data_IF_333198036760
#
_entry.id   IF_333198036760
#
_cell.length_a   1.000
_cell.length_b   1.000
_cell.length_c   1.000
_cell.angle_alpha   90.00
_cell.angle_beta   90.00
_cell.angle_gamma   90.00
#
_symmetry.space_group_name_H-M   'P 1'
#
loop_
_entity.id
_entity.type
_entity.pdbx_description
1 polymer ?
#
# COMPACT_ATOMS: atom_id res chain seq x y z
N UNK A 1 34.63 -12.21 -14.66
CA UNK A 1 33.96 -12.35 -13.12
C UNK A 1 32.68 -11.19 -12.57
N UNK A 2 31.61 -12.19 -12.33
CA UNK A 2 30.50 -10.91 -12.11
C UNK A 2 30.43 -10.76 -10.97
N UNK A 3 30.60 -9.57 -10.33
CA UNK A 3 30.24 -9.34 -9.47
C UNK A 3 29.02 -8.64 -8.76
N UNK A 4 28.09 -9.19 -9.17
CA UNK A 4 26.75 -9.14 -9.57
C UNK A 4 25.90 -9.63 -8.49
N UNK A 5 25.74 -9.52 -6.74
CA UNK A 5 24.86 -10.79 -6.26
C UNK A 5 25.90 -10.88 -4.82
N UNK A 6 26.39 -9.89 -3.91
CA UNK A 6 26.78 -9.34 -2.44
C UNK A 6 26.52 -8.30 -2.05
N UNK A 7 25.43 -7.61 -2.21
CA UNK A 7 24.38 -7.07 -1.34
C UNK A 7 24.71 -7.30 0.23
N UNK A 8 24.90 -6.42 0.81
CA UNK A 8 25.65 -6.54 1.83
C UNK A 8 24.00 -6.15 2.53
N UNK A 9 22.96 -7.08 2.89
CA UNK A 9 22.14 -6.87 3.49
C UNK A 9 22.61 -7.36 5.13
N UNK A 10 22.35 -5.57 5.80
CA UNK A 10 22.57 -5.21 7.24
C UNK A 10 21.40 -6.57 7.88
N UNK A 11 22.14 -7.53 8.81
CA UNK A 11 20.78 -8.46 9.27
C UNK A 11 19.68 -7.33 9.72
N UNK A 12 18.30 -7.79 8.48
CA UNK A 12 17.24 -6.84 8.54
C UNK A 12 16.30 -8.31 10.27
N UNK A 13 16.19 -7.60 11.17
CA UNK A 13 15.66 -7.97 12.30
C UNK A 13 14.01 -8.65 11.82
N UNK A 14 14.26 -9.77 12.16
CA UNK A 14 13.19 -10.73 11.46
C UNK A 14 11.62 -9.90 12.48
N UNK A 15 11.09 -9.88 11.59
CA UNK A 15 9.47 -9.28 12.08
C UNK A 15 8.97 -10.67 12.69
N UNK A 16 8.38 -10.96 13.49
CA UNK A 16 7.97 -12.45 13.83
C UNK A 16 6.20 -12.39 14.03
N UNK A 17 6.17 -11.15 14.39
CA UNK A 17 4.43 -10.58 13.71
C UNK A 17 3.91 -10.38 12.61
N UNK A 18 5.29 -9.90 12.13
CA UNK A 18 4.45 -9.58 10.50
C UNK A 18 4.74 -11.05 9.64
N UNK A 19 5.44 -11.80 10.15
CA UNK A 19 5.29 -12.69 9.29
C UNK A 19 4.39 -14.09 9.76
N UNK A 20 4.26 -13.75 11.02
CA UNK A 20 2.66 -14.65 11.23
C UNK A 20 1.74 -14.13 10.98
N UNK A 21 1.41 -12.87 10.44
CA UNK A 21 0.27 -12.46 9.77
C UNK A 21 0.40 -12.60 8.35
N UNK A 22 1.38 -12.48 8.04
CA UNK A 22 1.66 -12.93 6.29
C UNK A 22 0.89 -14.40 6.56
N UNK A 23 1.61 -15.16 7.22
CA UNK A 23 0.65 -16.78 6.84
C UNK A 23 -0.70 -16.75 7.09
N UNK A 24 -1.31 -16.78 8.48
CA UNK A 24 -1.98 -16.36 8.77
C UNK A 24 -3.43 -15.75 7.61
N UNK A 25 -2.59 -14.32 6.75
CA UNK A 25 -3.59 -13.98 5.71
C UNK A 25 -3.62 -14.51 4.88
N UNK A 26 -2.11 -15.46 4.46
CA UNK A 26 -2.33 -16.19 3.24
C UNK A 26 -3.09 -17.36 3.31
N UNK A 27 -3.58 -18.01 4.43
CA UNK A 27 -4.16 -19.55 5.07
C UNK A 27 -6.19 -18.75 4.86
N UNK A 28 -6.54 -17.33 4.88
CA UNK A 28 -7.54 -16.58 4.93
C UNK A 28 -7.52 -16.94 3.10
N UNK A 29 -6.57 -15.94 2.40
CA UNK A 29 -7.07 -16.17 0.86
C UNK A 29 -7.41 -17.47 0.44
N UNK A 30 -7.00 -18.49 1.39
CA UNK A 30 -6.98 -19.89 0.61
C UNK A 30 -8.05 -20.51 1.19
N UNK A 31 -8.93 -19.59 1.98
CA UNK A 31 -10.51 -19.86 2.40
C UNK A 31 -11.61 -19.73 0.84
N UNK A 32 -11.03 -18.75 -0.10
CA UNK A 32 -12.17 -18.04 -1.04
C UNK A 32 -12.25 -19.71 -2.00
N UNK A 33 -13.25 -18.89 -2.79
CA UNK A 33 -13.97 -20.21 -3.06
C UNK A 33 -13.49 -19.94 -4.80
N UNK A 34 -13.13 -20.77 -5.66
CA UNK A 34 -12.52 -21.07 -6.92
C UNK A 34 -13.13 -19.46 -7.98
N UNK A 35 -14.09 -19.00 -7.67
CA UNK A 35 -15.15 -18.07 -8.59
C UNK A 35 -14.26 -16.85 -7.77
N UNK A 36 -14.23 -16.29 -6.56
CA UNK A 36 -13.69 -15.30 -5.70
C UNK A 36 -12.19 -14.89 -6.30
N UNK A 37 -11.25 -15.94 -6.60
CA UNK A 37 -10.11 -16.36 -6.62
C UNK A 37 -10.50 -15.48 -8.00
N UNK A 38 -10.95 -16.34 -9.00
CA UNK A 38 -10.62 -15.87 -10.84
C UNK A 38 -11.25 -14.63 -10.61
N UNK A 39 -12.71 -13.80 -9.74
CA UNK A 39 -12.67 -12.68 -10.10
C UNK A 39 -11.27 -11.47 -9.68
N UNK A 40 -10.51 -11.95 -8.14
CA UNK A 40 -9.21 -11.07 -8.02
C UNK A 40 -8.41 -11.12 -9.49
N UNK A 41 -8.13 -11.96 -10.05
CA UNK A 41 -6.99 -12.56 -10.36
C UNK A 41 -7.65 -11.37 -12.09
N UNK A 42 -8.66 -12.01 -12.47
CA UNK A 42 -9.35 -11.30 -13.36
C UNK A 42 -9.09 -9.36 -13.27
N UNK A 43 -9.71 -9.00 -12.64
CA UNK A 43 -9.48 -7.48 -12.09
C UNK A 43 -8.12 -7.06 -11.94
N UNK A 44 -7.08 -7.85 -11.44
CA UNK A 44 -5.88 -7.49 -11.25
C UNK A 44 -4.40 -7.71 -12.54
N UNK A 45 -5.37 -8.03 -13.32
CA UNK A 45 -4.92 -8.84 -14.97
C UNK A 45 -4.96 -7.22 -15.58
N UNK A 46 -5.69 -5.99 -15.47
CA UNK A 46 -5.90 -5.04 -15.73
C UNK A 46 -4.97 -4.64 -15.68
N UNK A 47 -4.09 -3.65 -16.23
CA UNK A 47 -2.84 -3.00 -15.74
C UNK A 47 -3.41 -1.76 -15.29
N UNK A 48 -4.29 -0.66 -15.12
CA UNK A 48 -4.56 -0.38 -13.62
C UNK A 48 -5.11 -0.63 -12.65
N UNK A 49 -5.42 -1.94 -11.94
CA UNK A 49 -5.68 -2.61 -11.41
C UNK A 49 -4.82 -3.14 -10.54
N UNK A 50 -4.28 -2.33 -9.56
CA UNK A 50 -2.80 -3.19 -8.34
C UNK A 50 -3.62 -3.36 -6.64
N UNK A 51 -4.65 -3.02 -6.76
CA UNK A 51 -5.15 -3.35 -5.04
C UNK A 51 -6.56 -4.07 -5.08
N UNK A 52 -6.46 -4.77 -4.26
CA UNK A 52 -7.66 -5.90 -4.02
C UNK A 52 -7.94 -5.40 -2.67
N UNK A 53 -9.81 -5.73 -2.36
CA UNK A 53 -10.38 -5.32 -2.02
C UNK A 53 -11.07 -6.48 -1.43
N UNK A 54 -10.53 -6.54 0.48
CA UNK A 54 -11.10 -7.72 1.04
C UNK A 54 -11.97 -6.89 2.21
N UNK A 55 -13.03 -7.80 2.42
CA UNK A 55 -13.84 -7.67 3.35
C UNK A 55 -13.45 -7.72 4.99
N UNK A 56 -13.71 -7.27 5.50
CA UNK A 56 -12.77 -6.95 7.04
C UNK A 56 -13.62 -7.92 8.03
N UNK A 57 -15.11 -7.53 7.82
CA UNK A 57 -15.88 -8.69 8.31
C UNK A 57 -15.70 -10.43 8.38
N UNK A 58 -15.41 -10.85 6.87
CA UNK A 58 -14.91 -12.19 6.46
C UNK A 58 -13.64 -12.19 7.20
N UNK A 59 -12.47 -11.43 6.95
CA UNK A 59 -11.28 -11.63 8.04
C UNK A 59 -11.65 -11.42 9.37
N UNK A 60 -12.57 -10.94 10.01
CA UNK A 60 -13.11 -11.03 11.60
C UNK A 60 -13.61 -12.25 12.07
N UNK A 61 -14.00 -13.19 10.87
CA UNK A 61 -15.11 -14.27 10.81
C UNK A 61 -14.03 -15.29 10.77
N UNK A 62 -12.97 -15.25 10.24
CA UNK A 62 -11.79 -16.32 10.05
C UNK A 62 -10.81 -16.81 11.02
N UNK A 63 -10.55 -15.19 11.43
CA UNK A 63 -9.77 -14.92 12.64
C UNK A 63 -10.00 -13.48 13.40
N UNK A 64 -10.60 -13.54 14.14
CA UNK A 64 -10.96 -11.99 15.13
C UNK A 64 -9.63 -11.90 15.77
N UNK A 65 -8.15 -12.44 15.76
CA UNK A 65 -6.98 -12.16 16.68
C UNK A 65 -6.25 -11.40 15.62
N UNK A 66 -6.41 -11.79 14.19
CA UNK A 66 -5.59 -11.76 13.32
C UNK A 66 -6.13 -10.16 12.61
N UNK A 67 -7.60 -10.01 12.78
CA UNK A 67 -8.09 -8.82 12.07
C UNK A 67 -7.74 -7.91 13.43
N UNK A 68 -8.25 -8.29 14.51
CA UNK A 68 -6.98 -7.06 15.51
C UNK A 68 -6.06 -6.78 15.74
N UNK A 69 -4.87 -7.54 15.07
CA UNK A 69 -3.36 -7.18 15.37
C UNK A 69 -3.41 -6.30 13.45
N UNK A 70 -4.52 -6.56 12.93
CA UNK A 70 -3.75 -6.05 11.61
C UNK A 70 -4.72 -4.47 12.01
N UNK A 71 -5.38 -4.46 12.70
CA UNK A 71 -6.40 -3.23 12.61
C UNK A 71 -5.30 -2.03 13.58
N UNK A 72 -4.78 -2.90 14.57
CA UNK A 72 -3.95 -2.26 15.43
C UNK A 72 -2.43 -1.54 14.66
N UNK A 73 -2.04 -2.63 14.09
CA UNK A 73 -0.78 -2.57 13.17
C UNK A 73 -0.85 -2.19 11.81
N UNK A 74 -1.59 -1.72 11.35
CA UNK A 74 -1.82 -1.81 9.97
C UNK A 74 -1.11 -1.27 9.17
N UNK A 75 -0.58 -0.16 9.16
CA UNK A 75 0.48 0.73 8.53
C UNK A 75 1.97 -0.18 8.39
N UNK A 76 2.17 -0.88 10.07
CA UNK A 76 3.32 -1.72 9.63
C UNK A 76 3.44 -2.78 9.04
N UNK A 77 2.35 -3.27 9.07
CA UNK A 77 1.90 -4.75 8.28
C UNK A 77 1.60 -4.89 7.22
N UNK A 78 0.60 -3.40 6.58
CA UNK A 78 1.00 -3.58 5.10
C UNK A 78 1.47 -4.28 4.02
N UNK A 79 3.23 -3.90 3.88
CA UNK A 79 4.07 -4.59 3.36
C UNK A 79 3.99 -6.01 3.28
N UNK A 80 3.60 -6.51 4.44
CA UNK A 80 3.53 -7.83 5.07
C UNK A 80 2.60 -8.69 4.20
N UNK A 81 0.96 -8.04 4.24
CA UNK A 81 0.09 -8.60 4.02
C UNK A 81 0.13 -8.11 2.18
N UNK A 82 0.69 -7.28 1.60
CA UNK A 82 1.43 -7.41 -0.19
C UNK A 82 2.13 -8.19 -0.04
N UNK A 83 3.04 -8.90 -0.01
CA UNK A 83 3.65 -9.49 0.15
C UNK A 83 3.09 -11.06 0.23
N UNK A 84 2.11 -11.47 1.68
CA UNK A 84 1.27 -12.25 1.01
C UNK A 84 0.51 -12.54 0.09
N UNK A 85 -0.16 -11.23 -0.10
CA UNK A 85 -0.83 -11.65 -1.29
C UNK A 85 -0.48 -12.16 -2.68
N UNK A 86 1.00 -11.07 -2.58
CA UNK A 86 1.86 -11.53 -4.17
C UNK A 86 2.23 -13.06 -4.13
N UNK A 87 2.35 -13.28 -2.82
CA UNK A 87 2.68 -14.94 -2.69
C UNK A 87 1.58 -16.11 -3.12
N UNK A 88 0.18 -15.73 -2.49
CA UNK A 88 -0.96 -16.35 -2.67
C UNK A 88 -1.55 -16.50 -4.41
N UNK A 89 -0.91 -15.58 -5.05
CA UNK A 89 -1.19 -15.34 -6.44
C UNK A 89 0.20 -16.11 -7.10
N UNK A 90 1.56 -16.18 -6.76
CA UNK A 90 2.34 -17.10 -7.37
C UNK A 90 2.04 -18.54 -7.06
N UNK A 91 1.62 -19.06 -6.29
CA UNK A 91 1.30 -20.14 -6.41
C UNK A 91 0.16 -20.70 -6.82
N UNK A 92 -1.05 -19.94 -6.78
CA UNK A 92 -2.64 -20.11 -6.89
C UNK A 92 -2.85 -19.78 -8.66
N UNK A 93 -2.60 -19.25 -9.58
CA UNK A 93 -2.27 -18.60 -10.48
C UNK A 93 -2.33 -20.03 -11.57
N UNK A 94 -1.18 -20.66 -11.51
CA UNK A 94 -0.97 -22.11 -12.03
C UNK A 94 -1.84 -22.80 -12.03
N UNK A 95 -2.97 -22.86 -11.17
CA UNK A 95 -4.19 -23.62 -10.84
C UNK A 95 -5.19 -23.43 -10.99
N UNK A 96 -5.34 -22.38 -11.49
CA UNK A 96 -6.69 -21.70 -11.71
C UNK A 96 -6.79 -20.82 -12.69
N UNK A 97 -5.47 -20.22 -13.84
CA UNK A 97 -5.78 -19.79 -15.44
C UNK A 97 -6.15 -21.44 -16.08
N UNK A 98 -7.43 -21.16 -16.55
CA UNK A 98 -7.70 -22.09 -17.27
C UNK A 98 -7.14 -22.24 -18.90
N UNK A 99 -6.46 -20.59 -19.25
CA UNK A 99 -5.69 -20.36 -20.56
C UNK A 99 -3.86 -19.85 -20.18
N UNK A 100 -3.46 -20.43 -21.43
CA UNK A 100 -1.94 -20.43 -21.22
C UNK A 100 -1.59 -18.72 -21.58
N UNK A 101 -2.30 -18.64 -22.13
CA UNK A 101 -1.77 -16.98 -22.66
C UNK A 101 -2.21 -15.95 -21.56
N UNK A 102 -3.10 -16.15 -20.72
CA UNK A 102 -3.48 -15.56 -19.84
C UNK A 102 -2.67 -15.43 -18.72
N UNK A 103 -1.86 -16.84 -18.38
CA UNK A 103 -1.11 -17.26 -17.34
C UNK A 103 0.12 -16.32 -17.86
N UNK A 104 0.65 -16.67 -18.75
CA UNK A 104 1.65 -15.63 -19.13
C UNK A 104 2.03 -14.58 -19.04
N UNK A 105 0.95 -13.29 -19.72
CA UNK A 105 0.47 -12.07 -19.46
C UNK A 105 0.79 -11.68 -17.92
N UNK A 106 -0.32 -12.37 -17.04
CA UNK A 106 -0.26 -12.23 -15.85
C UNK A 106 1.11 -12.45 -15.16
N UNK A 107 1.89 -13.43 -15.12
CA UNK A 107 3.54 -13.72 -14.56
C UNK A 107 4.01 -12.45 -15.07
N UNK A 108 4.20 -12.06 -16.27
CA UNK A 108 5.06 -10.83 -16.99
C UNK A 108 4.70 -9.49 -15.90
N UNK A 109 3.45 -9.09 -16.35
CA UNK A 109 2.80 -7.78 -15.86
C UNK A 109 2.58 -7.85 -14.25
N UNK A 110 2.10 -8.74 -13.57
CA UNK A 110 1.38 -8.59 -12.40
C UNK A 110 2.55 -8.93 -11.09
N UNK A 111 3.02 -10.20 -11.43
CA UNK A 111 4.22 -10.79 -10.21
C UNK A 111 5.60 -10.58 -10.33
N UNK A 112 5.86 -9.49 -11.76
CA UNK A 112 7.17 -9.04 -11.25
C UNK A 112 7.60 -8.20 -11.53
N UNK A 113 6.53 -6.80 -12.49
CA UNK A 113 6.33 -5.78 -12.23
C UNK A 113 5.40 -4.51 -11.93
N UNK A 114 4.59 -5.49 -10.98
CA UNK A 114 3.16 -4.91 -10.59
C UNK A 114 3.49 -4.75 -8.82
N UNK A 115 3.48 -3.44 -8.25
CA UNK A 115 3.03 -3.64 -6.65
C UNK A 115 0.99 -4.25 -6.56
N UNK A 116 1.10 -4.86 -5.71
CA UNK A 116 0.17 -5.19 -5.08
C UNK A 116 -0.46 -4.70 -3.66
N UNK A 117 -1.39 -4.00 -4.03
CA UNK A 117 -2.37 -3.81 -2.33
C UNK A 117 -3.26 -3.95 -1.83
N UNK A 118 -3.33 -4.30 -0.41
CA UNK A 118 -4.39 -4.74 0.05
C UNK A 118 -4.90 -3.37 0.34
N UNK A 119 -6.59 -3.33 0.33
CA UNK A 119 -7.37 -2.69 1.07
C UNK A 119 -8.69 -3.01 1.48
N UNK A 120 -8.88 -2.73 2.72
CA UNK A 120 -10.25 -3.51 3.50
C UNK A 120 -11.54 -2.25 3.16
N UNK A 121 -12.41 -3.06 3.09
CA UNK A 121 -14.14 -2.89 3.33
C UNK A 121 -14.50 -3.10 4.26
N UNK A 122 -15.80 -2.16 4.81
CA UNK A 122 -16.16 -2.88 6.14
C UNK A 122 -15.93 -3.00 7.06
N UNK A 123 -14.82 -2.07 7.55
CA UNK A 123 -13.93 -1.65 8.84
C UNK A 123 -15.37 -1.51 9.91
N UNK A 124 -15.48 -1.96 10.94
CA UNK A 124 -16.62 -1.89 12.27
C UNK A 124 -16.44 -0.91 12.81
N UNK A 125 -15.29 0.06 12.82
CA UNK A 125 -14.29 0.58 13.28
C UNK A 125 -14.74 2.26 13.22
N UNK A 126 -15.52 2.83 13.36
CA UNK A 126 -15.87 4.01 12.90
C UNK A 126 -15.67 5.38 13.49
N UNK A 127 -14.64 5.90 13.75
CA UNK A 127 -14.45 7.88 14.49
C UNK A 127 -14.53 8.51 13.82
N UNK A 128 -15.17 9.57 14.60
CA UNK A 128 -15.20 10.70 14.60
C UNK A 128 -14.30 11.42 13.82
N UNK A 129 -13.93 12.21 13.13
CA UNK A 129 -12.80 13.55 13.13
C UNK A 129 -12.18 13.78 14.34
N UNK A 130 -13.29 14.64 15.26
CA UNK A 130 -12.80 14.73 16.36
C UNK A 130 -12.21 14.25 17.69
N UNK A 131 -12.06 12.75 17.56
CA UNK A 131 -11.93 11.59 18.06
C UNK A 131 -10.50 11.06 17.79
N UNK A 132 -9.72 11.30 16.69
CA UNK A 132 -8.48 11.04 15.80
C UNK A 132 -7.62 11.91 16.95
N UNK A 133 -6.53 11.06 17.33
CA UNK A 133 -5.31 11.48 18.49
C UNK A 133 -4.13 10.78 18.25
N UNK A 134 -3.06 10.84 18.91
CA UNK A 134 -1.79 10.02 18.83
C UNK A 134 -2.08 8.44 19.07
N UNK A 135 -3.29 7.87 19.74
CA UNK A 135 -3.20 6.35 20.16
C UNK A 135 -3.93 5.78 18.79
N UNK A 136 -4.36 6.88 17.86
CA UNK A 136 -4.91 6.22 16.34
C UNK A 136 -4.09 5.98 15.40
N UNK A 137 -2.82 6.57 15.65
CA UNK A 137 -1.43 5.65 15.04
C UNK A 137 -1.34 4.98 13.90
N UNK A 138 -1.39 4.83 13.13
CA UNK A 138 -0.75 3.62 12.22
C UNK A 138 -2.17 2.37 12.29
N UNK A 139 -2.96 2.63 13.12
CA UNK A 139 -3.87 1.76 12.98
C UNK A 139 -5.00 1.79 11.57
N UNK A 140 -5.53 0.95 11.66
CA UNK A 140 -6.75 0.68 10.43
C UNK A 140 -7.96 1.16 11.21
N UNK A 141 -8.28 2.28 10.55
CA UNK A 141 -9.36 3.36 11.17
C UNK A 141 -10.68 3.38 9.61
N UNK A 142 -11.48 3.46 10.03
CA UNK A 142 -12.92 4.49 9.22
C UNK A 142 -13.21 5.74 9.75
N UNK A 143 -13.29 6.95 8.77
CA UNK A 143 -13.78 7.99 8.66
C UNK A 143 -14.70 8.57 8.15
N UNK A 144 -15.77 9.25 8.33
CA UNK A 144 -16.88 9.54 7.50
C UNK A 144 -17.25 11.19 7.71
N UNK A 145 -16.35 11.95 6.49
CA UNK A 145 -16.58 13.45 5.88
C UNK A 145 -17.71 13.56 4.78
N UNK A 146 -17.58 15.17 4.95
CA UNK A 146 -18.43 15.08 3.66
C UNK A 146 -16.93 16.14 2.81
N UNK A 147 -16.73 15.99 1.46
CA UNK A 147 -15.74 16.07 0.71
C UNK A 147 -15.99 17.59 0.29
N UNK A 148 -14.78 18.59 0.84
CA UNK A 148 -15.09 19.99 0.56
C UNK A 148 -14.66 20.82 -0.43
N UNK A 149 -13.09 19.52 -1.06
CA UNK A 149 -12.13 20.12 -1.90
C UNK A 149 -11.32 18.71 -2.61
N UNK A 150 -10.82 19.02 -3.34
CA UNK A 150 -10.21 17.82 -4.21
C UNK A 150 -9.22 18.49 -4.71
N UNK A 151 -8.12 18.10 -4.40
CA UNK A 151 -6.68 18.90 -5.59
C UNK A 151 -6.66 17.68 -6.99
N UNK A 152 -5.67 18.34 -7.97
CA UNK A 152 -5.52 17.66 -8.63
C UNK A 152 -4.84 16.52 -8.77
N UNK A 153 -4.72 15.32 -9.57
CA UNK A 153 -3.73 13.92 -9.30
C UNK A 153 -2.67 14.50 -9.87
N UNK A 154 -1.51 14.10 -8.87
CA UNK A 154 -0.06 13.90 -9.48
C UNK A 154 0.54 12.74 -8.92
N UNK A 155 1.74 12.47 -9.83
CA UNK A 155 2.47 11.14 -9.83
C UNK A 155 3.21 11.52 -8.37
N UNK A 156 2.97 10.70 -7.58
CA UNK A 156 3.99 10.38 -6.42
C UNK A 156 4.85 9.25 -6.62
N UNK A 157 6.87 9.60 -6.34
CA UNK A 157 7.67 8.37 -6.25
C UNK A 157 7.58 7.84 -5.15
N UNK A 158 7.71 6.80 -5.35
CA UNK A 158 7.13 5.41 -3.89
C UNK A 158 8.13 5.10 -3.53
N UNK A 159 9.13 4.63 -4.59
CA UNK A 159 10.26 3.46 -4.78
C UNK A 159 11.46 4.30 -5.82
N UNK A 160 12.48 4.48 -5.29
CA UNK A 160 12.96 4.92 -6.67
C UNK A 160 14.34 4.04 -6.82
N UNK A 161 14.68 4.31 -8.39
CA UNK A 161 16.22 3.72 -8.47
C UNK A 161 17.18 4.30 -8.48
N UNK A 162 18.26 4.42 -8.33
CA UNK A 162 19.15 5.42 -8.43
C UNK A 162 20.39 4.89 -8.90
N UNK A 163 21.19 5.69 -9.84
CA UNK A 163 22.41 4.89 -10.77
C UNK A 163 23.36 6.13 -10.18
N UNK A 164 24.66 5.43 -9.35
CA UNK A 164 26.05 5.91 -9.26
C UNK A 164 26.06 6.77 -10.20
N UNK A 165 26.73 8.47 -9.93
CA UNK A 165 27.26 8.66 -11.32
C UNK A 165 28.53 8.29 -11.87
N UNK A 166 29.68 7.99 -10.69
CA UNK A 166 30.56 7.67 -10.44
C UNK A 166 31.37 6.19 -10.99
N UNK A 167 30.20 5.00 -10.13
CA UNK A 167 30.82 3.30 -11.15
C UNK A 167 29.81 2.74 -11.56
N UNK A 168 28.43 3.90 -12.18
CA UNK A 168 27.52 3.08 -12.69
C UNK A 168 26.36 2.29 -12.29
N UNK A 169 26.79 1.70 -11.00
CA UNK A 169 26.10 0.73 -9.81
C UNK A 169 24.45 1.40 -9.80
N UNK A 170 23.52 0.45 -9.62
CA UNK A 170 22.12 0.26 -9.81
C UNK A 170 21.91 0.38 -8.47
N UNK A 171 21.49 1.31 -7.97
CA UNK A 171 20.86 1.18 -6.31
C UNK A 171 19.30 1.16 -6.47
N UNK A 172 18.37 -0.29 -6.72
CA UNK A 172 16.91 0.27 -6.94
C UNK A 172 16.29 -0.25 -5.44
N UNK A 173 15.08 0.56 -5.20
CA UNK A 173 14.12 -0.02 -4.25
C UNK A 173 14.49 0.83 -3.32
N UNK A 174 15.09 2.30 -3.34
CA UNK A 174 14.76 3.19 -2.38
C UNK A 174 13.77 3.56 -1.75
N UNK A 175 12.74 3.11 -0.91
CA UNK A 175 12.15 4.03 -0.17
C UNK A 175 11.73 5.26 -0.14
N UNK A 176 10.62 6.09 -0.97
CA UNK A 176 10.47 7.01 -0.68
C UNK A 176 9.09 7.64 0.13
N UNK A 177 9.56 7.77 2.07
CA UNK A 177 8.78 8.41 2.14
C UNK A 177 8.15 10.05 2.47
N UNK A 178 7.69 10.23 2.00
CA UNK A 178 6.64 11.55 1.47
C UNK A 178 8.27 12.42 1.61
N UNK A 179 9.36 12.10 1.40
CA UNK A 179 10.63 13.24 0.98
C UNK A 179 11.05 12.76 -0.34
N UNK A 180 11.88 13.31 -1.14
CA UNK A 180 12.77 12.72 -1.99
C UNK A 180 14.57 12.55 -1.13
N UNK A 181 14.30 11.15 -1.32
CA UNK A 181 15.60 10.16 -0.33
C UNK A 181 16.56 9.69 -1.16
N UNK A 182 17.65 10.09 -1.20
CA UNK A 182 18.71 9.49 -1.77
C UNK A 182 19.40 8.57 -1.04
N UNK A 183 20.45 7.10 -1.69
CA UNK A 183 21.38 6.22 -1.47
C UNK A 183 22.24 7.40 -0.29
N UNK A 184 22.45 6.76 1.50
CA UNK A 184 23.35 7.34 2.00
C UNK A 184 25.17 7.03 1.42
N UNK A 185 25.23 5.98 0.82
CA UNK A 185 26.41 5.54 0.39
C UNK A 185 26.07 4.40 -0.94
N UNK A 186 26.81 4.68 -1.96
CA UNK A 186 26.96 3.56 -2.79
C UNK A 186 27.38 2.67 -2.65
N UNK A 187 26.11 1.10 -3.10
CA UNK A 187 25.51 -0.60 -2.69
C UNK A 187 27.52 -1.05 -3.15
N UNK A 188 28.06 -0.50 -4.25
CA UNK A 188 29.44 -0.70 -4.56
C UNK A 188 30.63 -0.88 -3.46
N UNK A 189 31.25 -1.72 -3.22
CA UNK A 189 31.42 -1.35 -1.74
C UNK A 189 33.05 -0.68 -2.18
N UNK A 190 33.53 -1.03 -3.45
CA UNK A 190 34.78 0.21 -3.79
C UNK A 190 34.65 0.94 -4.50
N UNK A 191 33.20 1.49 -3.97
CA UNK A 191 33.00 2.96 -4.62
C UNK A 191 32.71 4.19 -3.57
N UNK A 192 33.19 4.83 -3.09
CA UNK A 192 33.26 5.99 -2.24
C UNK A 192 32.56 6.95 -1.67
N UNK A 193 31.35 7.21 -3.12
CA UNK A 193 30.30 7.94 -3.65
C UNK A 193 29.22 8.45 -2.23
N UNK A 194 28.44 9.11 -1.96
CA UNK A 194 27.74 9.19 -1.00
C UNK A 194 26.70 10.62 -1.34
N UNK A 195 26.76 11.13 -2.99
CA UNK A 195 25.66 11.85 -2.94
C UNK A 195 24.96 12.32 -4.61
N UNK A 196 26.17 11.71 -4.86
CA UNK A 196 26.08 11.68 -6.86
C UNK A 196 25.79 10.68 -7.40
N UNK A 197 24.06 10.92 -7.21
CA UNK A 197 22.98 9.71 -7.69
C UNK A 197 22.02 10.53 -8.10
N UNK A 198 22.09 9.57 -9.58
CA UNK A 198 21.33 10.20 -10.82
C UNK A 198 19.78 9.22 -10.53
N UNK A 199 18.58 9.61 -10.80
CA UNK A 199 17.31 9.11 -10.66
C UNK A 199 17.06 8.62 -11.40
N UNK A 200 16.99 6.97 -11.88
CA UNK A 200 16.84 6.37 -12.76
C UNK A 200 14.81 6.54 -13.07
N UNK A 201 14.26 7.23 -13.96
CA UNK A 201 12.99 7.09 -13.64
C UNK A 201 11.96 5.92 -14.44
N UNK A 202 12.82 5.14 -15.45
CA UNK A 202 12.40 3.96 -15.94
C UNK A 202 12.23 2.40 -15.12
N UNK A 203 13.13 2.57 -14.00
CA UNK A 203 12.60 1.46 -13.25
C UNK A 203 12.70 2.09 -11.80
N UNK A 204 12.08 3.65 -11.67
CA UNK A 204 11.61 3.79 -10.40
C UNK A 204 10.05 3.71 -10.64
N UNK A 205 9.41 3.99 -9.53
CA UNK A 205 8.39 3.28 -9.28
C UNK A 205 7.28 4.90 -8.93
N UNK A 206 5.93 4.64 -9.63
CA UNK A 206 5.14 5.56 -9.04
C UNK A 206 3.81 5.71 -9.32
N UNK A 207 3.17 6.38 -8.06
CA UNK A 207 1.46 5.88 -8.02
C UNK A 207 1.01 7.22 -7.92
N UNK A 208 -0.17 6.97 -8.95
CA UNK A 208 -1.16 8.12 -8.49
C UNK A 208 -1.70 8.61 -7.09
N UNK A 209 -1.30 9.59 -7.13
CA UNK A 209 -1.38 10.77 -5.97
C UNK A 209 -2.52 11.61 -5.64
N UNK A 210 -3.21 11.61 -4.94
CA UNK A 210 -4.53 12.88 -4.55
C UNK A 210 -5.10 13.35 -3.17
N UNK A 211 -4.36 15.01 -2.88
CA UNK A 211 -5.01 15.12 -1.84
C UNK A 211 -6.52 15.42 -1.75
N UNK A 212 -7.67 15.16 -0.94
CA UNK A 212 -8.87 15.53 -0.51
C UNK A 212 -9.13 16.24 0.26
N UNK A 213 -9.39 17.46 0.79
CA UNK A 213 -9.94 17.67 1.82
C UNK A 213 -11.28 17.62 2.23
N UNK A 214 -11.64 16.97 3.47
CA UNK A 214 -12.92 16.86 3.78
C UNK A 214 -13.20 17.47 5.51
N UNK A 215 -14.37 17.28 5.38
CA UNK A 215 -15.03 18.23 6.54
C UNK A 215 -16.01 17.58 7.47
N UNK A 216 -15.88 17.66 8.65
CA UNK A 216 -16.97 16.81 9.90
C UNK A 216 -18.48 16.78 9.29
N UNK A 217 -19.03 15.90 9.32
CA UNK A 217 -20.62 15.79 9.14
C UNK A 217 -21.00 16.90 9.43
N UNK A 218 -22.27 17.47 9.30
CA UNK A 218 -23.41 18.61 10.23
C UNK A 218 -24.02 17.49 11.13
N UNK A 219 -24.13 16.71 10.93
CA UNK A 219 -25.29 15.75 11.88
C UNK A 219 -24.20 14.80 13.32
N UNK A 220 -22.78 15.86 13.37
CA UNK A 220 -21.95 14.87 14.17
C UNK A 220 -21.79 15.98 15.13
N UNK A 221 -22.01 17.40 14.39
CA UNK A 221 -21.52 18.57 15.10
C UNK A 221 -22.14 19.19 16.21
N UNK A 222 -20.75 19.70 17.66
CA UNK A 222 -22.01 20.37 18.46
C UNK A 222 -22.14 21.24 18.01
N UNK A 223 -23.39 21.22 18.99
CA UNK A 223 -23.69 23.02 19.38
C UNK A 223 -22.97 23.78 19.46
N UNK A 224 -22.79 25.27 18.87
CA UNK A 224 -21.82 26.28 18.85
C UNK A 224 -20.44 26.01 18.39
N UNK A 225 -20.51 24.42 17.85
CA UNK A 225 -18.45 24.52 17.71
C UNK A 225 -18.77 24.41 15.66
N UNK A 226 -17.42 25.21 15.36
CA UNK A 226 -16.77 25.32 13.82
C UNK A 226 -16.22 23.76 13.31
N UNK A 227 -16.83 23.25 11.99
CA UNK A 227 -16.65 21.87 12.18
C UNK A 227 -14.98 22.06 11.79
N UNK A 228 -14.37 20.38 12.14
CA UNK A 228 -12.85 20.35 11.96
C UNK A 228 -12.79 20.26 10.53
N UNK A 229 -11.75 20.17 9.39
CA UNK A 229 -11.59 19.85 8.73
C UNK A 229 -9.93 18.94 8.38
N UNK A 230 -10.23 17.66 7.83
CA UNK A 230 -8.64 16.88 7.69
C UNK A 230 -8.39 16.87 6.23
N UNK A 231 -7.23 16.53 5.74
CA UNK A 231 -6.15 16.18 4.64
C UNK A 231 -6.18 14.63 4.24
N UNK A 232 -6.40 13.81 3.42
CA UNK A 232 -6.88 12.96 3.02
C UNK A 232 -6.01 12.46 1.78
N UNK A 233 -5.22 11.72 2.02
CA UNK A 233 -4.50 11.26 0.98
C UNK A 233 -4.94 9.99 0.15
N UNK A 234 -5.11 10.13 -1.20
CA UNK A 234 -5.89 8.66 -1.71
C UNK A 234 -4.85 8.47 -2.62
N UNK A 235 -4.37 7.15 -3.05
CA UNK A 235 -3.63 6.59 -3.58
C UNK A 235 -4.44 5.50 -4.91
N UNK A 236 -3.53 5.00 -5.48
CA UNK A 236 -3.84 4.37 -6.54
C UNK A 236 -5.39 4.66 -7.09
N UNK A 237 -5.86 3.36 -7.34
CA UNK A 237 -7.51 3.15 -7.68
C UNK A 237 -8.54 3.98 -6.86
N UNK A 238 -7.90 4.77 -5.60
CA UNK A 238 -8.84 5.21 -5.12
C UNK A 238 -9.08 6.87 -5.72
N UNK A 239 -7.85 7.40 -6.10
CA UNK A 239 -7.82 8.55 -7.16
C UNK A 239 -8.85 9.15 -7.81
N UNK A 240 -9.60 10.29 -7.72
CA UNK A 240 -10.73 10.57 -8.64
C UNK A 240 -12.27 9.77 -8.27
N UNK A 241 -12.24 9.11 -7.29
CA UNK A 241 -13.46 8.25 -6.58
C UNK A 241 -14.44 9.39 -5.68
N UNK A 242 -13.56 10.25 -5.09
CA UNK A 242 -14.85 11.15 -4.57
C UNK A 242 -14.72 12.34 -5.09
N UNK A 243 -16.11 12.95 -4.70
CA UNK A 243 -16.31 14.29 -5.73
C UNK A 243 -16.93 15.74 -4.64
N UNK A 244 -16.56 17.16 -4.75
CA UNK A 244 -16.57 17.57 -3.69
C UNK A 244 -18.14 17.51 -3.35
N UNK A 245 -18.94 17.74 -2.42
CA UNK A 245 -20.11 17.73 -2.15
C UNK A 245 -20.75 16.07 -1.69
N UNK A 246 -19.94 15.55 -1.75
CA UNK A 246 -20.33 13.99 -1.12
C UNK A 246 -19.78 13.24 -0.21
N UNK A 247 -20.45 12.67 1.09
CA UNK A 247 -20.37 12.24 1.82
C UNK A 247 -19.84 10.99 1.30
N UNK A 248 -18.58 10.97 2.04
CA UNK A 248 -17.95 9.45 1.92
C UNK A 248 -17.52 8.93 3.14
N UNK A 249 -16.98 7.28 3.30
CA UNK A 249 -16.43 6.79 4.07
C UNK A 249 -14.91 6.69 3.72
N UNK A 250 -13.82 7.26 4.49
CA UNK A 250 -12.88 6.49 4.14
C UNK A 250 -12.19 5.71 5.02
N UNK A 251 -11.77 4.55 4.23
CA UNK A 251 -10.42 3.55 5.48
C UNK A 251 -9.52 3.77 4.91
N UNK A 252 -8.27 3.77 6.32
CA UNK A 252 -7.12 4.26 5.82
C UNK A 252 -6.43 4.11 7.41
N UNK A 253 -5.42 5.25 7.26
CA UNK A 253 -4.13 5.12 8.46
C UNK A 253 -3.88 6.35 8.92
N UNK A 254 -4.15 6.81 9.80
CA UNK A 254 -3.74 8.05 10.51
C UNK A 254 -2.05 8.37 10.55
N UNK A 255 -1.34 9.17 9.63
CA UNK A 255 0.21 8.88 9.52
C UNK A 255 0.68 10.43 9.91
N UNK A 256 1.79 10.66 10.46
CA UNK A 256 2.43 11.62 10.50
C UNK A 256 3.00 12.12 8.86
N UNK A 257 2.67 13.57 8.54
CA UNK A 257 3.44 14.18 7.78
C UNK A 257 4.68 14.65 8.09
N UNK A 258 5.89 14.31 7.72
CA UNK A 258 7.09 15.29 7.97
C UNK A 258 7.11 16.83 7.16
N UNK A 259 6.89 17.96 7.56
CA UNK A 259 7.16 19.03 6.89
C UNK A 259 8.33 19.42 6.57
#
# INVERSE_FOLDING_TARGET
>A
MDIAQQVPQHPRVRDVLADQCQRLFFEYLETFDENEKKTMIDELSQPQRSTVLINYRHLSNFNDRLSRVIQDEYYRLLPSLSRGLKQFFREHIPKIAIEAEKLERFKRTVLNDKELYVAFSDVQMRYKLRNLNTSKMGMLIRITGQVIRTYPVHPELVSATFICSDCQMVCPDVEQQFRFTQPLMCRNPVCNNRSHFALDLTRSRFVDFQKVRIQESQSELPHGNIPRCLDIIMRNECVEQAKPGDRCDFIGTLIVLPD
#
